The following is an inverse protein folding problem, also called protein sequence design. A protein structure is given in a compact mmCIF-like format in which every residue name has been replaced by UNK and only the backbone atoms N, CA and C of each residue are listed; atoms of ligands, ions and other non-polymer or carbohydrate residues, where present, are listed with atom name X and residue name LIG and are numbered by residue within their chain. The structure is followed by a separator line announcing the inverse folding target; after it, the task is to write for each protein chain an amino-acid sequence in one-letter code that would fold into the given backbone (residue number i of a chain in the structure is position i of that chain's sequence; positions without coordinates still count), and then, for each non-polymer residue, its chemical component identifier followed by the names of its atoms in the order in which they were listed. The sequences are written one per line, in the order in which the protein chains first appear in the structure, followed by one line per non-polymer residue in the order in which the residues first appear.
data_IF_392486601505
#
_entry.id   IF_392486601505
#
_cell.length_a   1.000
_cell.length_b   1.000
_cell.length_c   1.000
_cell.angle_alpha   90.00
_cell.angle_beta   90.00
_cell.angle_gamma   90.00
#
_symmetry.space_group_name_H-M   'P 1'
#
loop_
_entity.id
_entity.type
_entity.pdbx_description
1 polymer ?
#
# COMPACT_ATOMS: atom_id res chain seq x y z
N UNK A 1 37.31 -26.43 44.98
CA UNK A 1 36.12 -25.84 44.36
C UNK A 1 35.92 -24.98 43.37
N UNK A 2 36.88 -25.26 42.24
CA UNK A 2 36.27 -24.81 40.66
C UNK A 2 35.17 -26.11 40.51
N UNK A 3 35.23 -27.26 40.24
CA UNK A 3 34.53 -28.37 39.90
C UNK A 3 33.06 -28.22 40.37
N UNK A 4 33.29 -28.03 41.55
CA UNK A 4 31.85 -27.97 42.31
C UNK A 4 31.32 -26.47 42.02
N UNK A 5 31.50 -25.24 41.36
CA UNK A 5 30.61 -24.60 40.58
C UNK A 5 30.35 -25.06 39.38
N UNK A 6 31.33 -25.55 38.88
CA UNK A 6 30.47 -26.14 37.85
C UNK A 6 29.24 -27.18 37.85
N UNK A 7 29.70 -27.78 38.75
CA UNK A 7 28.24 -28.50 38.98
C UNK A 7 27.19 -27.73 39.44
N UNK A 8 26.84 -26.94 39.96
CA UNK A 8 25.85 -25.97 40.52
C UNK A 8 25.56 -24.99 39.32
N UNK A 9 26.52 -24.57 38.82
CA UNK A 9 26.19 -23.67 37.54
C UNK A 9 25.63 -25.00 36.41
N UNK A 10 25.56 -25.90 36.66
CA UNK A 10 24.78 -27.04 35.45
C UNK A 10 23.62 -27.54 36.13
N UNK A 11 23.64 -27.56 36.97
CA UNK A 11 22.35 -27.93 37.94
C UNK A 11 21.15 -27.31 37.43
N UNK A 12 21.70 -25.43 37.68
CA UNK A 12 21.16 -24.04 37.56
C UNK A 12 20.37 -23.84 36.30
N UNK A 13 21.21 -24.43 35.05
CA UNK A 13 21.56 -24.18 33.85
C UNK A 13 20.20 -25.41 33.08
N UNK A 14 20.47 -26.55 33.53
CA UNK A 14 19.81 -27.87 33.21
C UNK A 14 18.47 -27.52 33.94
N UNK A 15 17.82 -26.76 35.15
CA UNK A 15 16.97 -26.58 35.95
C UNK A 15 16.03 -25.32 34.80
N UNK A 16 16.80 -24.12 34.12
CA UNK A 16 16.18 -23.32 33.05
C UNK A 16 16.05 -23.86 32.12
N UNK A 17 16.74 -24.94 31.41
CA UNK A 17 16.33 -25.73 30.10
C UNK A 17 14.92 -26.31 30.24
N UNK A 18 15.04 -26.74 31.60
CA UNK A 18 13.61 -27.81 31.61
C UNK A 18 12.22 -26.73 31.57
N UNK A 19 12.75 -25.53 32.75
CA UNK A 19 11.27 -24.63 31.90
C UNK A 19 11.52 -23.67 31.37
N UNK A 20 12.65 -23.22 30.53
CA UNK A 20 11.98 -23.21 28.90
C UNK A 20 11.23 -23.22 28.14
N UNK A 21 10.85 -24.26 28.25
CA UNK A 21 9.51 -24.63 27.22
C UNK A 21 8.62 -24.53 27.90
N UNK A 22 7.92 -24.08 29.05
CA UNK A 22 6.99 -23.42 29.87
C UNK A 22 6.55 -22.71 29.47
N UNK A 23 7.90 -21.62 29.84
CA UNK A 23 8.05 -20.08 29.55
C UNK A 23 7.44 -19.73 28.30
N UNK A 24 8.33 -20.21 27.33
CA UNK A 24 8.01 -20.24 25.66
C UNK A 24 6.45 -19.93 25.49
N UNK A 25 5.81 -21.47 25.92
CA UNK A 25 4.40 -21.43 25.74
C UNK A 25 3.39 -20.50 26.13
N UNK A 26 4.01 -20.00 27.15
CA UNK A 26 3.43 -19.30 28.55
C UNK A 26 3.23 -17.70 27.74
N UNK A 27 4.20 -17.61 26.92
CA UNK A 27 4.15 -16.44 26.31
C UNK A 27 3.94 -16.53 24.85
N UNK A 28 4.09 -17.34 24.11
CA UNK A 28 3.52 -18.10 22.61
C UNK A 28 1.83 -17.71 22.44
N UNK A 29 1.28 -18.51 23.33
CA UNK A 29 -0.41 -18.86 23.57
C UNK A 29 -1.13 -16.92 23.38
N UNK A 30 -1.00 -16.20 24.11
CA UNK A 30 -1.41 -15.12 24.08
C UNK A 30 -1.03 -14.19 22.83
N UNK A 31 0.43 -14.12 22.62
CA UNK A 31 1.06 -13.72 20.95
C UNK A 31 0.02 -14.09 20.24
N UNK A 32 0.07 -15.41 20.34
CA UNK A 32 -1.30 -16.25 18.54
C UNK A 32 -2.54 -16.19 18.93
N UNK A 33 -2.92 -15.67 20.47
CA UNK A 33 -4.23 -14.82 20.06
C UNK A 33 -4.52 -13.77 19.76
N UNK A 34 -3.48 -12.99 19.85
CA UNK A 34 -3.75 -11.42 19.45
C UNK A 34 -3.36 -11.29 18.08
N UNK A 35 -2.37 -12.41 17.49
CA UNK A 35 -2.08 -12.24 15.90
C UNK A 35 -3.40 -12.44 15.10
N UNK A 36 -4.22 -13.76 16.00
CA UNK A 36 -5.53 -14.09 15.13
C UNK A 36 -6.17 -13.15 14.98
N UNK A 37 -6.47 -12.39 16.08
CA UNK A 37 -7.55 -11.53 16.35
C UNK A 37 -7.52 -10.28 15.62
N UNK A 38 -5.75 -9.51 15.60
CA UNK A 38 -5.27 -8.58 14.71
C UNK A 38 -5.65 -9.17 13.39
N UNK A 39 -5.25 -10.21 12.75
CA UNK A 39 -6.03 -10.58 11.43
C UNK A 39 -7.18 -10.60 11.06
N UNK A 40 -7.95 -11.07 11.71
CA UNK A 40 -9.63 -10.74 11.64
C UNK A 40 -9.92 -9.53 11.58
N UNK A 41 -9.47 -8.15 12.20
CA UNK A 41 -9.72 -6.60 12.48
C UNK A 41 -8.89 -5.93 10.98
N UNK A 42 -8.10 -6.71 10.32
CA UNK A 42 -7.45 -6.30 9.47
C UNK A 42 -8.41 -6.68 7.94
N UNK A 43 -8.88 -7.89 7.84
CA UNK A 43 -9.84 -7.97 7.31
C UNK A 43 -10.80 -7.55 7.14
N UNK A 44 -11.81 -7.21 8.34
CA UNK A 44 -13.21 -6.44 8.14
C UNK A 44 -12.58 -4.73 7.62
N UNK A 45 -11.06 -4.39 8.10
CA UNK A 45 -10.66 -2.78 7.66
C UNK A 45 -10.79 -2.65 6.32
N UNK A 46 -10.15 -3.89 5.18
CA UNK A 46 -10.02 -3.99 4.02
C UNK A 46 -11.59 -3.88 3.44
N UNK A 47 -12.09 -4.64 4.08
CA UNK A 47 -13.51 -4.72 3.63
C UNK A 47 -14.18 -3.44 3.49
N UNK A 48 -13.94 -2.76 4.50
CA UNK A 48 -14.20 -1.37 4.81
C UNK A 48 -13.88 -0.19 4.22
N UNK A 49 -12.53 -0.60 3.67
CA UNK A 49 -11.60 0.53 2.49
C UNK A 49 -11.97 0.37 1.39
N UNK A 50 -12.32 -1.05 1.07
CA UNK A 50 -12.98 -1.43 -0.44
C UNK A 50 -14.77 -1.08 -0.87
N UNK A 51 -15.22 -0.51 0.38
CA UNK A 51 -16.51 -0.28 0.11
C UNK A 51 -16.19 1.35 0.09
N UNK A 52 -15.03 2.18 1.14
CA UNK A 52 -15.40 3.51 0.81
C UNK A 52 -14.74 3.66 -0.29
N UNK A 53 -13.66 2.69 -0.79
CA UNK A 53 -12.86 3.62 -2.45
C UNK A 53 -14.00 3.82 -3.54
N UNK A 54 -14.87 2.28 -2.99
CA UNK A 54 -16.16 2.67 -4.33
C UNK A 54 -17.41 3.84 -4.18
N UNK A 55 -17.72 4.05 -2.94
CA UNK A 55 -18.21 5.08 -2.91
C UNK A 55 -18.06 6.35 -2.77
N UNK A 56 -17.12 6.91 -2.37
CA UNK A 56 -16.46 7.83 -2.09
C UNK A 56 -14.21 8.44 -2.76
N UNK A 57 -14.23 7.13 -3.67
CA UNK A 57 -13.48 7.18 -3.62
C UNK A 57 -13.13 7.77 -5.14
N UNK A 58 -11.85 7.86 -5.65
CA UNK A 58 -11.59 9.13 -6.90
C UNK A 58 -12.67 8.49 -8.42
N UNK A 59 -12.90 7.38 -8.49
CA UNK A 59 -13.07 7.30 -9.38
C UNK A 59 -14.99 7.14 -9.37
N UNK A 60 -15.71 8.06 -8.80
CA UNK A 60 -16.85 8.52 -8.52
C UNK A 60 -17.26 9.92 -9.26
N UNK A 61 -18.44 9.74 -10.32
CA UNK A 61 -18.95 10.25 -11.42
C UNK A 61 -18.78 12.05 -10.87
N UNK A 62 -18.48 12.67 -11.52
CA UNK A 62 -19.24 14.36 -11.33
C UNK A 62 -18.01 14.58 -10.66
N UNK A 63 -16.39 14.30 -10.20
CA UNK A 63 -15.51 15.05 -9.61
C UNK A 63 -14.86 16.38 -10.72
N UNK A 64 -14.59 17.14 -10.29
CA UNK A 64 -13.41 18.10 -10.68
C UNK A 64 -12.20 17.14 -10.77
N UNK A 65 -11.36 17.37 -11.58
CA UNK A 65 -9.80 16.67 -12.06
C UNK A 65 -9.10 16.79 -10.46
N UNK A 66 -9.16 18.25 -10.03
CA UNK A 66 -8.28 18.36 -8.79
C UNK A 66 -8.43 17.47 -7.52
N UNK A 67 -9.99 17.74 -7.15
CA UNK A 67 -10.77 17.32 -6.15
C UNK A 67 -10.83 15.68 -6.21
N UNK A 68 -10.53 15.15 -7.49
CA UNK A 68 -10.36 13.62 -7.66
C UNK A 68 -8.98 13.34 -7.67
N UNK A 69 -7.80 13.86 -7.69
CA UNK A 69 -6.19 13.81 -7.62
C UNK A 69 -5.97 13.58 -6.03
N UNK A 70 -6.51 14.84 -5.30
CA UNK A 70 -6.77 14.89 -4.01
C UNK A 70 -7.29 13.66 -3.36
N UNK A 71 -8.33 13.35 -3.83
CA UNK A 71 -8.90 11.77 -3.50
C UNK A 71 -8.22 10.28 -3.90
N UNK A 72 -7.47 10.74 -4.68
CA UNK A 72 -6.09 9.80 -5.06
C UNK A 72 -5.17 9.69 -3.95
N UNK A 73 -4.81 10.44 -3.66
CA UNK A 73 -3.57 10.94 -2.33
C UNK A 73 -4.07 10.42 -1.26
N UNK A 74 -5.03 10.68 -1.12
CA UNK A 74 -6.18 10.26 0.65
C UNK A 74 -6.36 9.17 0.42
N UNK A 75 -6.75 8.67 -0.61
CA UNK A 75 -6.84 6.83 -0.83
C UNK A 75 -5.65 5.80 -0.70
N UNK A 76 -4.80 6.68 -1.46
CA UNK A 76 -3.28 5.91 -1.49
C UNK A 76 -2.51 5.68 -0.14
N UNK A 77 -2.57 6.97 0.81
CA UNK A 77 -1.89 6.78 2.31
C UNK A 77 -2.35 6.62 2.88
N UNK A 78 -4.03 5.60 2.98
CA UNK A 78 -4.76 4.64 3.54
C UNK A 78 -4.51 3.05 3.01
N UNK A 79 -4.32 3.09 1.90
CA UNK A 79 -3.94 1.77 1.49
C UNK A 79 -2.84 1.51 2.08
N UNK A 80 -1.60 2.42 1.75
CA UNK A 80 -0.18 2.32 2.67
C UNK A 80 0.10 1.66 3.58
N UNK A 81 -0.86 2.53 4.28
CA UNK A 81 -1.02 1.57 6.04
C UNK A 81 -1.77 0.40 6.28
N UNK A 82 -2.63 -0.03 5.67
CA UNK A 82 -3.18 -1.70 5.39
C UNK A 82 -1.91 -2.37 4.56
N UNK A 83 -1.45 -2.07 3.71
CA UNK A 83 -0.49 -2.87 3.37
C UNK A 83 0.57 -3.01 3.98
N UNK A 84 0.86 -1.52 4.93
CA UNK A 84 2.47 -2.17 5.55
C UNK A 84 1.64 -3.05 7.11
N UNK A 85 0.37 -2.76 7.67
CA UNK A 85 0.18 -3.84 8.19
C UNK A 85 -0.26 -5.06 7.96
N UNK A 86 -1.01 -5.99 6.63
CA UNK A 86 -0.76 -6.82 6.01
C UNK A 86 0.76 -7.56 6.24
N UNK A 87 1.58 -6.38 5.73
CA UNK A 87 3.14 -7.81 5.48
C UNK A 87 3.70 -7.93 7.04
N UNK A 88 3.04 -6.59 8.22
CA UNK A 88 3.29 -7.24 9.54
C UNK A 88 2.98 -8.27 10.07
N UNK A 89 1.64 -8.05 9.86
CA UNK A 89 0.98 -9.51 10.10
C UNK A 89 1.28 -10.89 9.48
N UNK A 90 1.47 -10.60 8.04
CA UNK A 90 2.28 -12.34 7.47
C UNK A 90 3.42 -12.33 8.11
N UNK A 91 4.09 -11.62 8.31
CA UNK A 91 5.68 -11.53 8.84
C UNK A 91 5.45 -12.49 10.53
N UNK A 92 4.26 -12.26 11.48
CA UNK A 92 3.59 -12.65 11.99
C UNK A 92 3.58 -14.32 12.02
N UNK A 93 2.48 -14.08 11.15
CA UNK A 93 2.10 -15.96 10.64
C UNK A 93 3.28 -16.55 10.26
N UNK A 94 4.68 -16.10 9.71
CA UNK A 94 5.36 -17.14 8.79
C UNK A 94 6.13 -17.36 10.82
N UNK A 95 6.83 -16.43 11.42
CA UNK A 95 7.11 -16.57 12.72
C UNK A 95 6.32 -17.57 13.70
N UNK A 96 4.79 -17.71 13.59
CA UNK A 96 4.39 -18.90 14.03
C UNK A 96 3.87 -20.14 13.49
N UNK A 97 4.33 -20.21 12.35
CA UNK A 97 4.00 -21.00 11.25
C UNK A 97 2.74 -20.99 10.82
N UNK A 98 1.80 -20.12 10.97
CA UNK A 98 0.64 -20.07 10.24
C UNK A 98 0.71 -19.93 8.82
N UNK A 99 -0.25 -20.95 8.23
CA UNK A 99 -0.25 -20.41 6.37
C UNK A 99 -0.65 -19.01 6.14
N UNK A 100 0.19 -18.56 5.46
CA UNK A 100 0.55 -17.08 5.12
C UNK A 100 -1.07 -16.39 4.28
N UNK A 101 -2.52 -15.92 5.27
CA UNK A 101 -2.73 -15.37 4.54
C UNK A 101 -2.65 -14.43 3.55
N UNK A 102 -3.55 -14.63 1.74
CA UNK A 102 -3.25 -14.00 0.56
C UNK A 102 -4.97 -13.02 0.86
N UNK A 103 -4.17 -11.48 0.29
CA UNK A 103 -5.36 -10.93 0.03
C UNK A 103 -5.34 -9.98 -1.35
N UNK A 104 -6.16 -10.67 -2.15
CA UNK A 104 -6.01 -10.54 -3.72
C UNK A 104 -6.69 -9.09 -3.69
N UNK A 105 -7.62 -8.91 -2.96
CA UNK A 105 -8.77 -7.34 -3.48
C UNK A 105 -7.63 -6.26 -3.13
N UNK A 106 -6.30 -6.43 -2.43
CA UNK A 106 -5.90 -5.16 -2.45
C UNK A 106 -4.52 -5.36 -3.38
N UNK A 107 -3.98 -6.59 -3.89
CA UNK A 107 -3.46 -6.35 -4.95
C UNK A 107 -4.13 -5.50 -6.49
N UNK A 108 -5.24 -6.22 -6.56
CA UNK A 108 -6.29 -5.12 -7.75
C UNK A 108 -6.59 -3.77 -7.12
N UNK A 109 -6.32 -3.76 -6.02
CA UNK A 109 -6.62 -2.19 -5.75
C UNK A 109 -5.50 -1.29 -5.87
N UNK A 110 -4.52 -1.98 -6.05
CA UNK A 110 -3.20 -1.64 -6.17
C UNK A 110 -2.76 -1.12 -7.47
N UNK A 111 -3.36 -2.26 -8.67
CA UNK A 111 -3.21 -1.86 -9.80
C UNK A 111 -4.31 -0.46 -10.35
N UNK A 112 -5.38 -0.43 -9.41
CA UNK A 112 -5.98 0.85 -9.99
C UNK A 112 -5.28 2.26 -9.72
N UNK A 113 -4.64 1.97 -8.12
CA UNK A 113 -3.79 3.16 -7.89
C UNK A 113 -3.24 3.36 -8.73
N UNK A 114 -2.41 2.51 -9.66
CA UNK A 114 -0.91 2.76 -10.44
C UNK A 114 -1.53 3.38 -11.94
N UNK A 115 -2.81 2.78 -12.02
CA UNK A 115 -3.21 3.42 -13.03
C UNK A 115 -3.65 4.69 -13.01
N UNK A 116 -4.28 4.79 -12.01
CA UNK A 116 -5.26 6.27 -11.75
C UNK A 116 -3.82 7.15 -11.61
N UNK A 117 -2.84 6.90 -10.52
CA UNK A 117 -1.51 7.71 -10.54
C UNK A 117 -0.99 8.14 -12.16
N UNK A 118 -1.00 7.33 -13.26
CA UNK A 118 0.17 7.39 -14.43
C UNK A 118 -1.91 8.76 -15.15
N UNK A 119 -2.60 8.49 -14.64
CA UNK A 119 -3.87 9.38 -15.20
C UNK A 119 -3.39 10.91 -15.27
N UNK A 120 -3.48 10.75 -13.56
CA UNK A 120 -3.22 12.41 -12.98
C UNK A 120 -2.16 12.84 -13.36
N UNK A 121 -0.92 12.07 -13.13
CA UNK A 121 0.18 12.72 -13.63
C UNK A 121 0.26 13.32 -15.33
N UNK A 122 -0.13 12.64 -16.14
CA UNK A 122 -0.57 12.96 -17.07
C UNK A 122 -1.32 13.97 -17.83
N UNK A 123 -2.63 13.96 -16.26
CA UNK A 123 -3.60 15.42 -16.61
C UNK A 123 -2.81 16.61 -16.07
N UNK A 124 -1.97 16.35 -15.37
CA UNK A 124 -1.10 17.40 -14.05
C UNK A 124 0.02 18.02 -15.28
N UNK A 125 0.58 16.79 -16.10
CA UNK A 125 1.76 17.45 -17.23
C UNK A 125 1.14 18.48 -18.26
N UNK A 126 -0.39 17.97 -18.71
CA UNK A 126 -0.67 18.46 -20.00
C UNK A 126 -1.10 19.92 -19.63
N UNK A 127 -1.91 19.77 -18.31
CA UNK A 127 -2.21 20.99 -17.85
C UNK A 127 -1.42 22.45 -17.50
N UNK A 128 -0.07 21.55 -16.84
CA UNK A 128 1.17 22.82 -16.69
C UNK A 128 1.78 23.04 -17.72
N UNK A 129 1.66 22.19 -18.97
CA UNK A 129 2.43 22.37 -20.51
C UNK A 129 1.10 23.95 -20.92
N UNK A 130 0.02 23.94 -20.84
CA UNK A 130 -0.54 24.85 -21.15
C UNK A 130 -0.67 25.70 -20.59
N UNK A 131 -0.57 26.21 -18.91
CA UNK A 131 -0.37 27.15 -18.23
C UNK A 131 1.13 27.76 -18.86
N UNK A 132 2.06 27.33 -19.02
CA UNK A 132 3.74 27.36 -19.39
C UNK A 132 3.47 27.93 -20.71
N UNK A 133 2.39 27.43 -21.90
CA UNK A 133 2.42 28.48 -23.13
C UNK A 133 1.45 29.34 -23.14
N UNK A 134 0.27 29.32 -22.26
CA UNK A 134 -0.25 30.56 -22.23
C UNK A 134 0.20 31.77 -21.61
N UNK A 135 1.52 31.54 -20.52
CA UNK A 135 2.18 32.39 -20.41
C UNK A 135 2.98 32.67 -21.12
N UNK A 136 3.31 32.55 -22.35
CA UNK A 136 4.17 32.35 -22.89
C UNK A 136 3.80 34.17 -24.24
N UNK A 137 5.07 34.81 -23.82
CA UNK A 137 4.31 35.68 -25.25
C UNK A 137 4.72 35.22 -26.60
N UNK A 138 3.54 35.34 -27.23
CA UNK A 138 3.65 35.36 -29.05
C UNK A 138 4.59 34.91 -29.66
N UNK A 139 5.67 36.24 -29.63
CA UNK A 139 6.95 35.97 -30.16
C UNK A 139 8.03 35.16 -29.52
N UNK A 140 7.95 34.63 -28.75
CA UNK A 140 8.61 33.42 -28.05
C UNK A 140 7.97 32.18 -28.34
N UNK A 141 7.03 32.17 -28.44
CA UNK A 141 6.48 31.14 -28.98
C UNK A 141 6.52 29.81 -29.76
N UNK A 142 7.11 28.70 -29.90
CA UNK A 142 7.30 27.81 -30.62
C UNK A 142 6.19 27.03 -30.77
N UNK A 143 5.52 26.96 -32.09
CA UNK A 143 4.51 25.97 -32.79
C UNK A 143 4.92 25.13 -32.48
N UNK A 144 6.03 24.39 -33.20
CA UNK A 144 6.92 22.92 -33.53
C UNK A 144 6.66 22.35 -32.23
N UNK A 145 7.23 23.16 -31.03
CA UNK A 145 7.62 21.95 -29.51
C UNK A 145 5.63 21.67 -29.32
N UNK A 146 4.70 23.03 -29.36
CA UNK A 146 3.49 22.58 -29.51
C UNK A 146 2.81 21.60 -29.25
N UNK A 147 3.16 21.06 -31.09
CA UNK A 147 2.58 20.26 -31.67
C UNK A 147 3.34 18.77 -31.13
N UNK A 148 4.82 18.63 -31.15
CA UNK A 148 5.20 17.62 -30.62
C UNK A 148 4.74 17.22 -29.72
N UNK A 149 4.45 17.98 -28.25
CA UNK A 149 3.98 17.90 -27.60
C UNK A 149 3.06 17.40 -27.29
N UNK A 150 1.75 18.15 -27.86
CA UNK A 150 0.52 17.61 -28.32
C UNK A 150 0.37 15.65 -29.03
N UNK A 151 1.19 15.78 -29.57
CA UNK A 151 1.57 14.59 -30.37
C UNK A 151 1.81 13.53 -29.11
N UNK A 152 2.88 13.48 -28.82
CA UNK A 152 3.44 12.70 -27.36
C UNK A 152 2.29 12.86 -26.22
N UNK A 153 1.26 13.72 -26.06
CA UNK A 153 -0.25 13.80 -25.05
C UNK A 153 -0.83 12.85 -25.60
N UNK A 154 -1.07 12.58 -26.90
CA UNK A 154 -2.26 12.13 -27.69
C UNK A 154 -1.58 10.39 -27.46
N UNK A 155 -0.54 10.34 -27.56
CA UNK A 155 0.13 8.70 -27.94
C UNK A 155 0.19 7.76 -26.49
N UNK A 156 0.34 8.84 -25.38
CA UNK A 156 0.54 8.08 -24.21
C UNK A 156 -1.58 8.25 -23.84
N UNK A 157 -2.07 8.89 -24.00
CA UNK A 157 -3.49 8.88 -23.70
C UNK A 157 -4.33 7.51 -24.93
N UNK A 158 -3.68 7.59 -26.03
CA UNK A 158 -3.71 5.86 -26.86
C UNK A 158 -3.00 5.04 -25.92
N UNK A 159 -2.55 4.98 -25.45
CA UNK A 159 -1.46 3.60 -24.08
C UNK A 159 -2.23 3.27 -23.30
N UNK A 160 -3.28 4.37 -22.67
CA UNK A 160 -3.97 3.89 -21.46
C UNK A 160 -5.13 3.07 -21.70
N UNK A 161 -5.33 2.13 -20.57
CA UNK A 161 -6.48 0.88 -21.03
C UNK A 161 -8.04 1.56 -21.26
N UNK A 162 -8.58 0.97 -22.05
CA UNK A 162 -9.90 1.00 -22.14
C UNK A 162 -10.87 1.43 -21.10
N UNK A 163 -10.69 1.12 -20.17
CA UNK A 163 -11.71 1.58 -19.33
C UNK A 163 -10.88 2.27 -18.27
N UNK A 164 -10.13 2.85 -18.02
CA UNK A 164 -9.65 4.23 -17.80
C UNK A 164 -9.67 5.55 -18.88
N UNK A 165 -9.68 5.18 -20.11
CA UNK A 165 -10.43 6.72 -21.01
C UNK A 165 -11.76 6.41 -20.96
N UNK A 166 -12.52 5.75 -20.69
CA UNK A 166 -13.76 6.02 -20.43
C UNK A 166 -14.48 6.95 -19.34
N UNK A 167 -13.42 6.96 -17.86
CA UNK A 167 -13.69 7.56 -17.73
C UNK A 167 -13.22 8.78 -17.52
#
# INVERSE_FOLDING_TARGET
RQLNLLTETYKKLKSEMCNAPQRLLDKYKPLSIELQEGILNLKSDIFFFDKQFIERGPMVEGLMPSEAAERVLLFQDRFEELVSLMERYQEGERLFMIPVTSYPTLTETKRVFNLLKRLYDLYGSVNRSIQTWSNTLWNRLKIDDIIDSLSEYTSKCRKLPKGLKAW
#
